data_IF_290617901136
#
_entry.id   IF_290617901136
#
_cell.length_a   1.000
_cell.length_b   1.000
_cell.length_c   1.000
_cell.angle_alpha   90.00
_cell.angle_beta   90.00
_cell.angle_gamma   90.00
#
_symmetry.space_group_name_H-M   'P 1'
#
loop_
_entity.id
_entity.type
_entity.pdbx_description
1 polymer ?
#
# COMPACT_ATOMS: atom_id res chain seq x y z
N UNK A 1 -11.98 -14.96 -2.62
CA UNK A 1 -12.98 -14.60 -3.18
C UNK A 1 -12.75 -13.29 -3.46
N UNK A 2 -11.66 -12.35 -3.49
CA UNK A 2 -11.69 -11.38 -4.05
C UNK A 2 -11.48 -11.84 -5.63
N UNK A 3 -10.27 -13.10 -6.00
CA UNK A 3 -10.11 -12.90 -7.36
C UNK A 3 -11.19 -13.57 -8.19
N UNK A 4 -11.88 -14.56 -7.92
CA UNK A 4 -12.85 -15.11 -8.13
C UNK A 4 -14.07 -14.02 -8.41
N UNK A 5 -14.35 -12.85 -7.54
CA UNK A 5 -15.37 -11.76 -7.76
C UNK A 5 -14.84 -10.96 -9.08
N UNK A 6 -13.57 -10.74 -9.10
CA UNK A 6 -13.02 -10.04 -10.16
C UNK A 6 -13.09 -10.41 -11.98
N UNK A 7 -13.28 -12.05 -11.93
CA UNK A 7 -13.48 -12.37 -13.21
C UNK A 7 -14.67 -12.40 -13.42
N UNK A 8 -16.08 -12.42 -12.97
CA UNK A 8 -17.10 -12.48 -13.35
C UNK A 8 -18.02 -12.13 -12.00
N UNK A 9 -19.25 -10.93 -12.19
CA UNK A 9 -20.05 -10.82 -11.23
C UNK A 9 -21.04 -12.23 -10.59
N UNK A 10 -21.52 -12.69 -11.54
CA UNK A 10 -22.36 -13.92 -11.67
C UNK A 10 -21.49 -15.03 -10.38
N UNK A 11 -20.16 -14.94 -10.31
CA UNK A 11 -19.63 -15.98 -9.34
C UNK A 11 -19.34 -15.14 -7.65
N UNK A 12 -19.33 -13.76 -7.57
CA UNK A 12 -19.81 -12.94 -6.64
C UNK A 12 -20.84 -13.37 -6.02
N UNK A 13 -21.96 -13.31 -6.58
CA UNK A 13 -23.28 -13.69 -5.86
C UNK A 13 -23.71 -15.71 -5.76
N UNK A 14 -23.00 -16.09 -6.52
CA UNK A 14 -23.35 -17.91 -6.18
C UNK A 14 -22.25 -17.60 -4.69
N UNK A 15 -20.86 -17.34 -4.94
CA UNK A 15 -19.64 -17.28 -3.74
C UNK A 15 -20.50 -17.09 -2.20
N UNK A 16 -21.28 -15.90 -2.33
CA UNK A 16 -21.69 -15.16 -1.15
C UNK A 16 -22.28 -16.12 0.18
N UNK A 17 -23.12 -16.95 -0.20
CA UNK A 17 -23.86 -17.75 0.58
C UNK A 17 -22.76 -18.94 1.04
N UNK A 18 -22.19 -19.68 0.54
CA UNK A 18 -20.79 -20.13 0.96
C UNK A 18 -19.87 -19.03 1.94
N UNK A 19 -19.70 -18.15 1.85
CA UNK A 19 -18.73 -17.27 2.85
C UNK A 19 -19.70 -17.33 3.92
N UNK A 20 -21.14 -16.90 4.15
CA UNK A 20 -21.51 -17.27 5.19
C UNK A 20 -21.82 -17.99 5.96
N UNK A 21 -21.79 -19.14 5.06
CA UNK A 21 -22.00 -20.46 5.90
C UNK A 21 -20.37 -21.03 6.48
N UNK A 22 -19.78 -21.06 5.63
CA UNK A 22 -18.17 -20.72 6.41
C UNK A 22 -17.56 -20.01 7.87
N UNK A 23 -18.50 -19.39 7.84
CA UNK A 23 -17.95 -18.27 9.25
C UNK A 23 -19.01 -19.16 10.43
N UNK A 24 -19.69 -20.00 10.03
CA UNK A 24 -20.29 -20.56 11.32
C UNK A 24 -19.92 -20.38 12.78
N UNK A 25 -18.29 -20.77 12.29
CA UNK A 25 -17.93 -20.91 14.03
C UNK A 25 -17.49 -19.58 14.24
N UNK A 26 -17.34 -18.64 13.72
CA UNK A 26 -17.20 -17.30 14.26
C UNK A 26 -17.71 -16.31 14.87
N UNK A 27 -17.87 -15.81 16.17
CA UNK A 27 -18.41 -14.90 16.94
C UNK A 27 -18.85 -13.48 15.85
N UNK A 28 -20.17 -13.24 15.14
CA UNK A 28 -20.23 -11.83 15.00
C UNK A 28 -20.45 -10.86 15.97
N UNK A 29 -20.17 -9.87 15.91
CA UNK A 29 -19.76 -8.58 16.79
C UNK A 29 -21.02 -7.51 16.12
N UNK A 30 -22.27 -7.41 17.00
CA UNK A 30 -23.25 -7.10 16.18
C UNK A 30 -23.05 -5.81 17.21
N UNK A 31 -23.17 -4.49 16.44
CA UNK A 31 -23.36 -3.40 17.65
C UNK A 31 -24.16 -2.28 17.03
N UNK A 32 -25.29 -2.18 17.80
CA UNK A 32 -26.40 -1.39 17.87
C UNK A 32 -26.42 0.11 18.00
N UNK A 33 -26.65 1.21 17.36
CA UNK A 33 -26.79 2.33 17.18
C UNK A 33 -27.79 2.80 17.58
N UNK A 34 -27.99 4.45 18.14
CA UNK A 34 -28.85 5.06 18.57
C UNK A 34 -29.77 5.22 17.34
N UNK A 35 -31.24 4.87 17.44
CA UNK A 35 -32.36 4.95 16.61
C UNK A 35 -32.30 6.10 15.70
N UNK A 36 -32.69 6.11 14.71
CA UNK A 36 -32.28 7.59 13.98
C UNK A 36 -34.05 7.16 13.29
N UNK A 37 -34.51 8.61 13.65
CA UNK A 37 -36.11 8.65 13.37
C UNK A 37 -36.12 9.75 11.87
N UNK A 38 -37.02 8.74 11.01
CA UNK A 38 -37.62 9.12 9.59
C UNK A 38 -37.51 10.86 9.22
N UNK A 39 -38.24 11.56 10.80
CA UNK A 39 -38.48 12.87 10.81
C UNK A 39 -37.41 13.27 11.14
N UNK A 40 -36.30 13.29 11.53
CA UNK A 40 -35.39 14.07 11.46
C UNK A 40 -33.97 14.28 10.12
N UNK A 41 -34.55 13.02 9.34
CA UNK A 41 -33.76 13.59 8.15
C UNK A 41 -33.97 13.36 6.72
N UNK A 42 -35.73 12.83 6.50
CA UNK A 42 -36.14 13.19 5.54
C UNK A 42 -36.90 14.60 4.81
N UNK A 43 -36.58 15.38 5.66
CA UNK A 43 -37.61 16.26 5.53
C UNK A 43 -36.62 17.15 4.84
N UNK A 44 -35.30 17.34 4.98
CA UNK A 44 -34.44 18.20 4.25
C UNK A 44 -33.28 17.78 3.67
N UNK A 45 -32.80 16.58 3.29
CA UNK A 45 -31.64 16.31 2.40
C UNK A 45 -31.77 15.57 1.46
N UNK A 46 -31.17 15.85 0.44
CA UNK A 46 -31.09 14.89 -0.78
C UNK A 46 -30.47 13.69 -0.17
N UNK A 47 -30.95 12.85 -1.55
CA UNK A 47 -30.10 11.54 -1.14
C UNK A 47 -28.83 10.76 -1.23
N UNK A 48 -27.68 12.10 -1.56
CA UNK A 48 -26.31 11.77 -1.99
C UNK A 48 -25.83 12.16 0.11
N UNK A 49 -26.58 13.22 0.47
CA UNK A 49 -26.40 13.59 2.39
C UNK A 49 -26.67 13.00 3.08
N UNK A 50 -28.21 12.05 2.69
CA UNK A 50 -28.50 10.71 3.95
C UNK A 50 -27.38 9.43 3.18
N UNK A 51 -26.86 9.43 2.68
CA UNK A 51 -26.27 8.27 2.19
C UNK A 51 -24.62 8.79 2.96
N UNK A 52 -24.19 10.21 3.14
CA UNK A 52 -22.76 10.56 3.63
C UNK A 52 -23.09 10.04 5.09
N UNK A 53 -24.13 10.35 5.48
CA UNK A 53 -24.63 10.54 7.12
C UNK A 53 -25.13 9.35 7.75
N UNK A 54 -25.98 8.37 6.97
CA UNK A 54 -25.91 6.80 7.22
C UNK A 54 -24.39 6.00 7.47
N UNK A 55 -23.61 6.36 6.55
CA UNK A 55 -21.87 5.50 6.29
C UNK A 55 -21.34 6.42 7.01
N UNK A 56 -21.09 8.05 7.64
CA UNK A 56 -20.85 8.40 8.63
C UNK A 56 -21.23 7.73 10.09
N UNK A 57 -22.36 7.57 10.99
CA UNK A 57 -22.89 6.97 12.07
C UNK A 57 -22.74 5.44 11.85
N UNK A 58 -22.57 4.65 10.95
CA UNK A 58 -22.24 3.85 10.65
C UNK A 58 -20.27 3.38 10.99
N UNK A 59 -20.01 4.03 10.48
CA UNK A 59 -18.51 4.18 11.09
C UNK A 59 -17.82 4.42 12.19
N UNK A 60 -19.12 5.40 12.86
CA UNK A 60 -18.96 5.74 14.21
C UNK A 60 -18.75 4.29 15.34
N UNK A 61 -19.68 3.93 14.93
CA UNK A 61 -20.08 2.65 15.25
C UNK A 61 -18.55 1.44 15.26
N UNK A 62 -18.07 1.60 14.40
CA UNK A 62 -17.21 0.74 14.73
C UNK A 62 -15.93 1.04 15.54
N UNK A 63 -16.14 2.20 16.47
CA UNK A 63 -15.08 2.40 17.55
C UNK A 63 -15.54 1.86 18.32
N UNK A 64 -14.40 1.04 19.07
CA UNK A 64 -14.56 0.44 20.03
C UNK A 64 -14.35 1.13 21.44
N UNK A 65 -15.64 1.21 22.20
CA UNK A 65 -15.87 2.19 23.53
C UNK A 65 -14.74 1.26 24.75
N UNK A 66 -14.74 -0.01 24.17
CA UNK A 66 -14.06 -0.94 25.41
C UNK A 66 -12.68 -1.27 24.31
N UNK A 67 -11.55 -1.00 24.59
CA UNK A 67 -10.17 -1.79 24.40
C UNK A 67 -10.02 -3.07 23.67
N UNK A 68 -10.35 -3.65 22.37
CA UNK A 68 -10.73 -4.31 22.08
C UNK A 68 -9.28 -5.10 22.11
N UNK A 69 -9.29 -6.81 21.50
CA UNK A 69 -8.21 -7.28 21.78
C UNK A 69 -7.02 -6.82 20.92
N UNK A 70 -7.22 -6.37 19.72
CA UNK A 70 -6.80 -5.80 18.53
C UNK A 70 -5.83 -4.36 18.89
N UNK A 71 -6.52 -3.72 20.10
CA UNK A 71 -6.01 -2.38 20.43
C UNK A 71 -5.28 -2.90 22.03
N UNK A 72 -5.41 -4.06 22.60
CA UNK A 72 -3.80 -4.37 23.22
C UNK A 72 -2.93 -4.99 22.68
N UNK A 73 -3.72 -5.37 21.26
CA UNK A 73 -2.27 -5.79 20.34
C UNK A 73 -1.52 -4.78 19.93
N UNK A 74 -2.22 -3.88 19.38
CA UNK A 74 -1.76 -2.59 19.19
C UNK A 74 -0.99 -1.75 20.11
N UNK A 75 -1.34 -1.79 21.26
CA UNK A 75 -0.98 -1.06 22.19
C UNK A 75 0.72 -2.11 22.76
N UNK A 76 0.90 -3.38 22.88
CA UNK A 76 1.63 -4.54 22.84
C UNK A 76 2.82 -4.24 21.38
N UNK A 77 2.15 -3.72 20.42
CA UNK A 77 3.19 -3.66 19.09
C UNK A 77 3.85 -2.63 19.58
N UNK A 78 2.59 -1.16 19.63
CA UNK A 78 3.32 -0.02 19.97
C UNK A 78 4.28 -0.14 21.04
N UNK A 79 4.21 -0.47 22.28
CA UNK A 79 4.96 -0.64 23.37
C UNK A 79 6.77 -1.32 22.74
N UNK A 80 6.37 -2.81 22.03
CA UNK A 80 7.63 -2.83 21.37
C UNK A 80 8.49 -2.61 20.03
N UNK A 81 7.72 -1.14 19.48
CA UNK A 81 8.01 -0.31 19.04
C UNK A 81 8.42 0.93 19.29
N UNK A 82 8.33 0.97 20.53
CA UNK A 82 9.19 1.96 21.03
C UNK A 82 10.48 2.05 21.56
N UNK A 83 10.95 0.52 21.24
CA UNK A 83 12.34 0.29 21.30
C UNK A 83 12.81 0.96 20.05
N UNK A 84 12.10 1.30 19.03
CA UNK A 84 12.88 1.98 17.61
C UNK A 84 13.86 2.32 18.28
N UNK A 85 15.03 2.47 17.64
CA UNK A 85 15.94 3.23 17.42
C UNK A 85 15.70 4.98 17.23
N UNK A 86 16.40 5.80 17.63
CA UNK A 86 15.55 6.95 17.18
C UNK A 86 15.79 7.04 15.26
N UNK A 87 15.13 8.02 15.14
CA UNK A 87 15.12 7.38 13.06
C UNK A 87 16.54 8.87 12.83
N UNK A 88 16.83 7.78 11.97
CA UNK A 88 18.60 8.44 11.26
C UNK A 88 17.78 9.69 10.41
N UNK A 89 18.98 10.61 10.11
CA UNK A 89 18.61 12.05 9.62
C UNK A 89 18.63 10.80 7.90
N UNK A 90 17.42 11.53 7.26
CA UNK A 90 17.51 11.05 5.75
C UNK A 90 17.96 11.60 5.07
N UNK A 91 19.02 10.72 3.65
CA UNK A 91 19.70 11.19 3.26
C UNK A 91 19.88 12.44 2.15
N UNK A 92 20.18 13.06 2.20
CA UNK A 92 20.21 14.79 0.61
C UNK A 92 19.60 14.03 -0.43
N UNK A 93 18.60 14.94 -0.76
CA UNK A 93 18.53 14.70 -2.61
C UNK A 93 19.29 14.61 -3.53
N UNK A 94 18.78 13.95 -4.15
CA UNK A 94 19.92 13.27 -5.60
C UNK A 94 20.28 14.21 -6.08
N UNK A 95 21.49 14.68 -6.74
CA UNK A 95 21.35 15.71 -7.75
C UNK A 95 20.90 15.41 -9.15
N UNK A 96 19.98 16.63 -9.28
CA UNK A 96 18.74 16.52 -10.44
C UNK A 96 19.79 15.95 -11.83
N UNK A 97 20.71 16.84 -12.01
CA UNK A 97 21.61 16.06 -12.97
C UNK A 97 21.95 14.93 -13.17
N UNK A 98 22.03 14.00 -11.94
CA UNK A 98 22.66 12.52 -12.06
C UNK A 98 21.11 12.16 -12.10
N UNK A 99 19.98 12.56 -11.85
CA UNK A 99 18.84 11.58 -12.67
C UNK A 99 18.33 11.91 -13.60
N UNK A 100 19.01 13.37 -14.08
CA UNK A 100 18.04 13.36 -15.83
C UNK A 100 19.10 13.12 -16.46
N UNK A 101 20.60 12.94 -16.65
CA UNK A 101 21.49 11.66 -17.30
C UNK A 101 20.73 9.94 -17.28
N UNK A 102 20.30 9.70 -16.41
CA UNK A 102 19.68 8.22 -15.81
C UNK A 102 18.40 8.38 -16.16
N UNK A 103 17.46 9.34 -16.81
CA UNK A 103 16.29 9.26 -17.58
C UNK A 103 16.58 9.45 -18.98
N UNK A 104 17.31 10.34 -19.76
CA UNK A 104 17.75 10.45 -20.99
C UNK A 104 18.56 8.91 -21.68
N UNK A 105 19.22 8.14 -20.75
CA UNK A 105 19.70 6.76 -21.19
C UNK A 105 18.33 6.23 -20.71
N UNK A 106 18.07 6.07 -19.98
CA UNK A 106 16.51 5.37 -19.82
C UNK A 106 15.26 5.34 -21.04
N UNK A 107 15.55 6.73 -21.62
CA UNK A 107 14.53 7.22 -22.83
C UNK A 107 15.24 6.42 -24.61
N UNK A 108 16.85 6.70 -24.37
CA UNK A 108 17.75 5.70 -25.40
C UNK A 108 17.37 3.85 -25.48
N UNK A 109 17.58 4.10 -24.07
CA UNK A 109 17.51 2.19 -24.62
C UNK A 109 16.14 1.41 -24.35
N UNK A 110 14.48 2.16 -24.22
CA UNK A 110 13.46 2.43 -24.83
C UNK A 110 12.62 1.95 -23.11
N UNK A 111 13.18 2.15 -22.19
CA UNK A 111 12.52 1.75 -20.93
C UNK A 111 11.25 2.73 -20.49
N UNK A 112 11.05 3.80 -21.45
CA UNK A 112 9.84 4.62 -21.26
C UNK A 112 8.71 3.69 -22.02
N UNK A 113 7.63 3.43 -21.25
CA UNK A 113 6.79 3.11 -21.55
C UNK A 113 5.65 3.58 -22.79
N UNK A 114 5.06 5.30 -21.39
CA UNK A 114 4.80 5.95 -22.07
C UNK A 114 4.84 7.40 -21.66
N UNK A 115 4.40 8.45 -22.88
CA UNK A 115 4.33 9.80 -22.34
C UNK A 115 2.59 10.25 -22.05
N UNK A 116 2.32 11.32 -21.04
CA UNK A 116 1.27 12.33 -21.34
C UNK A 116 1.34 13.61 -20.62
N UNK A 117 1.14 14.32 -21.60
CA UNK A 117 1.40 15.90 -21.41
C UNK A 117 2.76 15.71 -20.70
N UNK A 118 3.14 16.55 -19.50
CA UNK A 118 4.61 16.62 -18.87
C UNK A 118 5.12 15.41 -18.57
N UNK A 119 4.26 14.54 -18.03
CA UNK A 119 4.70 12.89 -17.47
C UNK A 119 5.10 12.08 -18.43
N UNK A 120 6.62 11.40 -17.67
CA UNK A 120 6.92 10.30 -18.47
C UNK A 120 6.76 8.87 -17.60
N UNK A 121 6.27 7.83 -18.21
CA UNK A 121 6.58 6.59 -17.32
C UNK A 121 7.70 5.70 -17.60
N UNK A 122 8.65 5.36 -16.70
CA UNK A 122 9.40 4.36 -16.73
C UNK A 122 9.58 3.08 -15.74
N UNK A 123 9.80 2.02 -16.95
CA UNK A 123 9.87 0.90 -16.13
C UNK A 123 11.50 0.45 -16.00
N UNK A 124 12.46 0.02 -15.45
CA UNK A 124 13.66 -0.37 -15.76
C UNK A 124 14.16 -1.33 -14.19
N UNK A 125 15.60 -1.99 -14.60
CA UNK A 125 16.15 -2.62 -12.99
C UNK A 125 16.80 -1.63 -12.19
N UNK A 126 17.17 -2.08 -11.24
CA UNK A 126 18.17 -1.29 -10.36
C UNK A 126 19.04 -0.94 -11.08
N UNK A 127 19.83 -1.84 -11.55
CA UNK A 127 21.10 -1.24 -12.27
C UNK A 127 21.11 -0.22 -13.62
N UNK A 128 20.66 0.21 -14.02
CA UNK A 128 20.11 1.03 -15.28
C UNK A 128 20.09 2.37 -14.05
N UNK A 129 19.63 2.60 -13.10
CA UNK A 129 18.81 3.87 -12.53
C UNK A 129 19.52 3.86 -11.22
N UNK A 130 20.73 3.69 -10.58
CA UNK A 130 21.07 3.72 -9.54
C UNK A 130 20.99 5.02 -8.43
N UNK A 131 21.14 6.54 -9.57
CA UNK A 131 20.84 7.59 -8.99
C UNK A 131 18.85 7.78 -8.27
N UNK A 132 18.13 7.61 -9.36
CA UNK A 132 16.63 7.00 -9.69
C UNK A 132 16.00 6.27 -8.24
N UNK A 133 17.02 5.12 -8.20
CA UNK A 133 16.79 4.31 -7.47
C UNK A 133 16.80 5.17 -5.90
N UNK A 134 18.41 5.49 -5.75
CA UNK A 134 18.66 6.15 -4.71
C UNK A 134 17.95 7.56 -4.34
N UNK A 135 16.69 8.01 -5.21
CA UNK A 135 15.45 9.66 -4.94
C UNK A 135 14.74 8.93 -4.78
N UNK A 136 13.91 7.22 -4.94
CA UNK A 136 12.82 6.64 -4.65
C UNK A 136 13.23 6.26 -3.87
N UNK A 137 13.84 5.64 -3.15
CA UNK A 137 14.58 4.78 -1.84
C UNK A 137 14.18 6.35 -0.46
N UNK A 138 14.31 7.53 -1.02
CA UNK A 138 14.82 8.68 -0.08
C UNK A 138 13.56 9.02 -0.11
N UNK A 139 12.37 9.12 -1.27
CA UNK A 139 11.11 9.82 -0.97
C UNK A 139 10.32 8.82 -0.55
N UNK A 140 10.27 7.17 -0.68
CA UNK A 140 9.56 6.55 0.41
C UNK A 140 9.57 6.76 1.75
N UNK A 141 10.92 6.80 2.05
CA UNK A 141 11.14 7.08 3.75
C UNK A 141 10.91 7.84 3.82
N UNK A 142 10.42 9.16 3.39
CA UNK A 142 10.11 10.28 3.56
C UNK A 142 8.56 10.89 3.48
N UNK A 143 7.97 10.17 2.75
CA UNK A 143 6.17 9.61 2.53
C UNK A 143 6.09 8.77 4.40
N UNK A 144 6.58 7.40 3.94
CA UNK A 144 5.88 6.50 5.14
C UNK A 144 7.01 7.11 7.04
N UNK A 145 7.32 8.23 6.91
CA UNK A 145 7.97 8.82 8.23
C UNK A 145 6.51 9.48 8.65
N UNK A 146 6.19 10.25 7.58
CA UNK A 146 5.01 11.39 7.66
C UNK A 146 3.39 10.94 8.44
N UNK A 147 3.72 9.56 7.44
CA UNK A 147 2.58 8.91 8.01
C UNK A 147 2.75 7.23 9.44
N UNK A 148 4.10 7.65 10.03
CA UNK A 148 4.13 7.05 11.10
C UNK A 148 5.10 5.36 10.73
N UNK A 149 5.12 5.19 9.39
CA UNK A 149 4.94 3.67 8.81
C UNK A 149 6.52 3.12 8.32
N UNK A 150 7.55 4.93 8.31
CA UNK A 150 8.94 5.10 7.96
C UNK A 150 9.63 3.71 8.43
N UNK A 151 11.17 3.06 7.87
CA UNK A 151 11.64 2.49 8.55
C UNK A 151 12.80 2.69 9.52
N UNK A 152 13.08 4.51 9.51
CA UNK A 152 14.00 4.91 10.61
C UNK A 152 15.20 4.71 9.95
N UNK A 153 15.66 4.22 9.10
CA UNK A 153 16.38 4.46 8.52
C UNK A 153 16.89 5.62 7.36
N UNK A 154 18.46 5.91 7.34
CA UNK A 154 18.55 7.10 6.28
C UNK A 154 17.94 7.53 5.07
N UNK A 155 16.98 6.07 4.18
CA UNK A 155 16.66 5.58 3.20
C UNK A 155 15.44 4.20 3.80
N UNK A 156 14.22 4.68 2.65
CA UNK A 156 13.91 2.57 2.75
C UNK A 156 14.76 2.08 1.48
N UNK A 157 15.32 1.23 1.27
CA UNK A 157 15.95 0.08 0.34
C UNK A 157 16.17 -1.19 1.00
N UNK A 158 15.76 -2.07 0.34
CA UNK A 158 15.87 -3.79 1.20
C UNK A 158 16.13 -4.19 -0.17
N UNK A 159 16.55 -5.80 -0.37
CA UNK A 159 16.67 -7.04 -1.13
C UNK A 159 15.93 -7.02 -2.12
N UNK A 160 14.59 -6.41 -2.18
CA UNK A 160 14.05 -6.49 -3.23
C UNK A 160 13.90 -4.98 -4.13
N UNK A 161 14.55 -4.29 -3.67
CA UNK A 161 14.64 -2.88 -4.73
C UNK A 161 15.72 -3.61 -5.99
N UNK A 162 16.61 -4.80 -5.45
CA UNK A 162 17.28 -5.16 -6.30
C UNK A 162 16.88 -6.57 -7.22
N UNK A 163 16.02 -6.87 -6.65
CA UNK A 163 15.30 -7.98 -7.65
C UNK A 163 14.06 -7.81 -8.66
N UNK A 164 13.13 -6.46 -8.01
CA UNK A 164 11.92 -5.88 -8.81
C UNK A 164 12.07 -5.08 -9.95
N UNK A 165 11.61 -5.00 -10.53
CA UNK A 165 11.44 -3.79 -11.79
C UNK A 165 10.81 -2.33 -10.96
N UNK A 166 11.21 -1.26 -11.36
CA UNK A 166 10.89 -0.19 -11.07
C UNK A 166 9.93 0.41 -11.73
N UNK A 167 8.60 0.81 -11.70
CA UNK A 167 7.87 1.60 -12.38
C UNK A 167 7.50 3.09 -11.99
N UNK A 168 7.41 3.26 -12.37
CA UNK A 168 8.11 4.83 -11.87
C UNK A 168 7.64 6.53 -12.87
N UNK A 169 6.88 7.15 -12.53
CA UNK A 169 6.25 8.40 -12.73
C UNK A 169 7.45 9.83 -12.92
N UNK A 170 8.23 10.15 -14.09
CA UNK A 170 8.91 11.55 -13.90
C UNK A 170 8.04 12.56 -14.67
N UNK A 171 7.76 13.50 -14.39
CA UNK A 171 7.43 14.94 -14.76
C UNK A 171 8.41 15.99 -14.97
N UNK A 172 8.77 16.20 -16.39
CA UNK A 172 9.54 16.73 -17.16
C UNK A 172 9.45 18.65 -16.85
N UNK A 173 8.55 18.65 -16.04
CA UNK A 173 8.69 20.21 -16.04
C UNK A 173 8.45 20.48 -15.24
N UNK A 174 8.78 19.81 -13.60
CA UNK A 174 9.12 19.81 -12.25
C UNK A 174 10.47 19.77 -12.22
N UNK A 175 11.16 18.36 -13.29
CA UNK A 175 12.31 17.76 -13.34
C UNK A 175 12.42 16.93 -11.85
N UNK A 176 11.28 15.93 -11.37
CA UNK A 176 11.00 14.97 -9.79
C UNK A 176 10.38 13.76 -10.40
N UNK A 177 10.67 12.85 -9.79
CA UNK A 177 10.17 11.98 -9.78
C UNK A 177 8.81 11.92 -8.64
N UNK A 178 7.31 11.36 -9.30
CA UNK A 178 5.97 11.95 -8.96
C UNK A 178 5.20 11.03 -7.85
N UNK A 179 5.94 9.57 -8.41
CA UNK A 179 5.19 8.73 -8.05
C UNK A 179 6.28 6.63 -8.46
N UNK A 180 5.94 6.00 -7.78
CA UNK A 180 6.59 5.24 -7.93
C UNK A 180 6.32 3.41 -7.28
N UNK A 181 6.70 2.66 -8.07
CA UNK A 181 5.96 1.13 -7.63
C UNK A 181 6.92 0.05 -8.05
N UNK A 182 7.09 -1.05 -7.11
CA UNK A 182 7.80 -2.11 -7.22
C UNK A 182 7.34 -2.75 -7.89
N UNK A 183 7.38 -3.93 -9.49
CA UNK A 183 6.89 -4.90 -10.02
C UNK A 183 7.51 -5.96 -10.04
N UNK A 184 7.34 -6.90 -9.05
CA UNK A 184 7.48 -8.70 -9.60
C UNK A 184 7.34 -9.38 -10.74
N UNK A 185 7.57 -9.38 -11.54
CA UNK A 185 8.00 -10.67 -12.24
C UNK A 185 7.47 -11.95 -12.07
N UNK A 186 6.36 -12.39 -11.97
CA UNK A 186 6.83 -13.66 -11.16
C UNK A 186 7.16 -15.40 -11.31
N UNK A 187 7.27 -15.02 -12.32
CA UNK A 187 8.26 -16.23 -13.58
C UNK A 187 9.82 -15.92 -13.14
N UNK A 188 10.03 -14.53 -13.30
CA UNK A 188 11.59 -13.93 -13.20
C UNK A 188 12.45 -14.56 -11.12
N UNK A 189 11.15 -13.72 -10.71
CA UNK A 189 11.52 -14.21 -9.36
C UNK A 189 11.50 -15.79 -9.07
N UNK A 190 10.82 -16.27 -9.23
CA UNK A 190 10.62 -18.19 -9.12
C UNK A 190 12.08 -18.27 -9.37
N UNK A 191 12.63 -18.20 -10.66
CA UNK A 191 13.64 -18.89 -11.45
C UNK A 191 14.59 -18.03 -10.80
N UNK A 192 15.00 -16.93 -10.00
CA UNK A 192 16.24 -16.15 -9.31
C UNK A 192 16.31 -16.36 -7.97
N UNK A 193 15.44 -16.62 -7.11
CA UNK A 193 14.80 -16.38 -5.64
C UNK A 193 13.60 -18.13 -4.89
N UNK A 194 13.16 -18.56 -5.97
CA UNK A 194 12.06 -19.06 -5.55
C UNK A 194 11.07 -18.51 -5.05
N UNK A 195 10.12 -19.14 -4.14
CA UNK A 195 9.22 -18.43 -3.32
C UNK A 195 10.08 -17.70 -1.97
N UNK A 196 11.11 -17.46 -1.61
CA UNK A 196 11.79 -16.68 -1.01
C UNK A 196 11.94 -15.25 -1.67
N UNK A 197 12.09 -14.92 -3.19
CA UNK A 197 11.55 -14.06 -3.77
C UNK A 197 10.68 -13.20 -3.63
N UNK A 198 9.71 -13.12 -3.36
CA UNK A 198 8.23 -13.02 -2.79
C UNK A 198 8.13 -11.71 -1.85
N UNK A 199 8.25 -10.73 -1.71
CA UNK A 199 7.87 -9.62 -0.54
C UNK A 199 6.81 -10.31 0.26
N UNK A 200 6.37 -10.37 -0.71
CA UNK A 200 4.23 -10.92 0.48
C UNK A 200 4.93 -12.41 0.77
N UNK A 201 6.18 -13.43 0.63
CA UNK A 201 6.11 -14.43 1.74
C UNK A 201 7.11 -13.85 2.91
N UNK A 202 7.66 -13.22 3.06
CA UNK A 202 7.93 -12.19 4.02
C UNK A 202 7.55 -11.86 5.34
N UNK A 203 5.78 -11.74 4.93
CA UNK A 203 4.94 -11.19 5.50
C UNK A 203 4.42 -12.38 6.36
N UNK A 204 4.31 -13.45 5.88
CA UNK A 204 3.46 -14.86 5.92
C UNK A 204 4.53 -16.12 6.77
N UNK A 205 5.76 -15.52 6.71
CA UNK A 205 6.81 -16.57 6.96
C UNK A 205 6.29 -17.51 9.17
N UNK A 206 5.59 -16.16 9.49
CA UNK A 206 5.38 -16.62 10.84
C UNK A 206 3.60 -17.67 10.82
N UNK A 207 3.24 -18.50 9.28
CA UNK A 207 2.10 -18.86 9.65
C UNK A 207 2.21 -20.35 9.65
N UNK A 208 3.25 -20.99 9.48
CA UNK A 208 4.07 -22.27 9.57
C UNK A 208 4.35 -22.65 11.07
N UNK A 209 4.08 -21.85 11.86
CA UNK A 209 4.15 -21.99 13.61
C UNK A 209 2.80 -22.08 14.01
N UNK A 210 1.70 -21.82 13.53
CA UNK A 210 0.30 -21.95 14.24
C UNK A 210 -0.44 -23.49 13.54
N UNK A 211 0.53 -24.55 13.32
CA UNK A 211 -0.62 -25.38 13.50
C UNK A 211 0.14 -26.09 14.51
#
# INVERSE_FOLDING_TARGET
>A
FYFFAALNGIFRTLLMPTELTNKRKYPIHVRIGKAIFADEYLQNKEIPELKKFLRERTYRLANPLEESRIDRIRKQIDLRLQDKKPPQPIIEETPKLKIWEEIEKLRENGSRLTTFRTYEVFCAESEQMPSILREISRLREVTFREVGEGTNAECDIDDYDYLYLHLFLWDNETQRIVGAYRLGMGADIFAKKGIAGFYVHSLFRNHEKMH
#
